data_IF_793996843197
#
_entry.id   IF_793996843197
#
_cell.length_a   1.000
_cell.length_b   1.000
_cell.length_c   1.000
_cell.angle_alpha   90.00
_cell.angle_beta   90.00
_cell.angle_gamma   90.00
#
_symmetry.space_group_name_H-M   'P 1'
#
loop_
_entity.id
_entity.type
_entity.pdbx_description
1 polymer ?
#
# COMPACT_ATOMS: atom_id res chain seq x y z
N UNK A 1 12.94 -4.51 54.95
CA UNK A 1 13.77 -3.21 54.50
C UNK A 1 12.99 -2.95 52.69
N UNK A 2 11.99 -4.37 52.04
CA UNK A 2 11.81 -4.08 51.10
C UNK A 2 10.39 -3.33 50.81
N UNK A 3 9.34 -3.67 51.97
CA UNK A 3 8.01 -3.29 51.69
C UNK A 3 7.97 -1.90 51.79
N UNK A 4 8.57 -1.14 52.54
CA UNK A 4 8.62 0.55 52.42
C UNK A 4 9.21 1.34 51.71
N UNK A 5 9.75 0.46 50.87
CA UNK A 5 9.96 1.22 49.39
C UNK A 5 8.87 1.09 48.46
N UNK A 6 7.92 -0.13 48.47
CA UNK A 6 6.98 0.15 47.37
C UNK A 6 5.70 1.09 47.84
N UNK A 7 5.58 0.98 48.92
CA UNK A 7 4.84 2.22 49.72
C UNK A 7 5.01 3.91 49.36
N UNK A 8 6.00 3.76 49.15
CA UNK A 8 6.47 5.34 48.85
C UNK A 8 6.13 5.73 47.24
N UNK A 9 6.74 4.70 46.63
CA UNK A 9 6.73 5.10 45.18
C UNK A 9 5.00 5.34 44.95
N UNK A 10 3.60 4.19 45.44
CA UNK A 10 2.66 3.99 45.18
C UNK A 10 1.70 5.49 45.47
N UNK A 11 2.11 6.09 46.94
CA UNK A 11 1.82 7.09 47.59
C UNK A 11 2.39 8.24 46.63
N UNK A 12 3.21 9.04 46.35
CA UNK A 12 3.67 9.75 45.43
C UNK A 12 3.45 9.63 43.70
N UNK A 13 2.57 8.17 43.18
CA UNK A 13 2.01 8.07 42.21
C UNK A 13 0.85 8.69 41.63
N UNK A 14 0.34 8.50 43.02
CA UNK A 14 -1.39 8.52 43.38
C UNK A 14 -1.91 9.87 42.87
N UNK A 15 -0.74 11.20 43.34
CA UNK A 15 -1.04 12.93 43.32
C UNK A 15 -0.34 13.04 41.71
N UNK A 16 0.35 12.52 41.09
CA UNK A 16 0.64 13.07 39.96
C UNK A 16 -0.61 12.28 38.84
N UNK A 17 -1.01 11.43 39.21
CA UNK A 17 -1.91 10.65 37.96
C UNK A 17 -3.12 11.22 38.41
N UNK A 18 -3.76 12.16 39.46
CA UNK A 18 -4.69 12.56 39.78
C UNK A 18 -4.63 14.10 39.00
N UNK A 19 -3.49 14.81 39.12
CA UNK A 19 -3.06 16.05 38.51
C UNK A 19 -2.93 16.01 37.11
N UNK A 20 -2.58 14.70 36.55
CA UNK A 20 -2.98 14.81 34.89
C UNK A 20 -4.44 14.38 34.70
N UNK A 21 -4.73 14.16 35.21
CA UNK A 21 -6.30 13.52 35.14
C UNK A 21 -6.93 14.73 34.91
N UNK A 22 -7.28 15.52 36.24
CA UNK A 22 -7.54 16.62 35.77
C UNK A 22 -7.31 17.75 34.87
N UNK A 23 -5.66 17.86 34.57
CA UNK A 23 -5.28 18.22 33.11
C UNK A 23 -5.65 17.97 31.99
N UNK A 24 -5.69 16.63 32.03
CA UNK A 24 -7.24 15.65 30.74
C UNK A 24 -8.05 17.05 30.73
N UNK A 25 -9.22 16.76 31.67
CA UNK A 25 -10.24 16.98 31.92
C UNK A 25 -10.34 18.32 31.61
N UNK A 26 -9.65 19.68 32.09
CA UNK A 26 -9.66 20.70 31.82
C UNK A 26 -9.49 20.88 30.17
N UNK A 27 -8.37 20.33 29.72
CA UNK A 27 -8.01 19.83 27.91
C UNK A 27 -9.29 19.54 27.36
N UNK A 28 -9.81 18.69 27.75
CA UNK A 28 -10.92 18.49 27.03
C UNK A 28 -12.07 19.06 27.29
N UNK A 29 -12.51 20.03 28.33
CA UNK A 29 -13.46 20.75 28.12
C UNK A 29 -12.64 22.55 27.39
N UNK A 30 -11.89 22.27 26.96
CA UNK A 30 -10.87 23.46 26.14
C UNK A 30 -11.34 23.29 24.55
N UNK A 31 -11.14 22.01 24.56
CA UNK A 31 -11.39 21.55 22.71
C UNK A 31 -12.64 20.88 22.99
N UNK A 32 -13.52 21.42 22.49
CA UNK A 32 -15.29 20.94 22.00
C UNK A 32 -15.03 19.41 21.28
N UNK A 33 -15.63 18.80 22.00
CA UNK A 33 -15.93 17.50 20.91
C UNK A 33 -16.93 17.54 19.88
N UNK A 34 -17.90 18.42 19.64
CA UNK A 34 -18.60 18.84 18.11
C UNK A 34 -17.80 20.51 18.14
N UNK A 35 -17.30 20.39 16.60
CA UNK A 35 -17.14 21.37 15.44
C UNK A 35 -18.21 21.81 15.25
N UNK A 36 -18.64 23.22 15.00
CA UNK A 36 -20.09 23.58 13.97
C UNK A 36 -19.45 23.54 12.90
N UNK A 37 -20.35 23.53 12.06
CA UNK A 37 -19.85 23.25 10.80
C UNK A 37 -20.04 24.71 10.00
N UNK A 38 -21.43 25.27 10.37
CA UNK A 38 -21.26 26.62 9.92
C UNK A 38 -21.19 27.38 10.88
N UNK A 39 -20.60 28.71 11.28
CA UNK A 39 -19.80 29.35 9.80
C UNK A 39 -18.35 28.73 10.25
N UNK A 40 -17.80 28.08 11.11
CA UNK A 40 -16.51 27.79 11.55
C UNK A 40 -15.74 26.91 10.23
N UNK A 41 -16.50 25.66 10.01
CA UNK A 41 -15.54 24.62 9.22
C UNK A 41 -15.80 25.21 7.81
N UNK A 42 -16.94 25.76 7.66
CA UNK A 42 -17.20 26.11 6.16
C UNK A 42 -16.52 27.02 5.45
N UNK A 43 -15.86 28.06 6.60
CA UNK A 43 -14.99 29.35 6.18
C UNK A 43 -13.62 28.90 5.80
N UNK A 44 -13.19 27.84 6.94
CA UNK A 44 -11.91 27.61 6.33
C UNK A 44 -11.74 26.28 5.08
N UNK A 45 -13.09 25.41 5.00
CA UNK A 45 -13.02 24.71 3.78
C UNK A 45 -13.23 25.87 2.59
N UNK A 46 -13.86 26.61 2.92
CA UNK A 46 -13.86 27.80 1.18
C UNK A 46 -12.82 28.46 1.34
N UNK A 47 -11.89 28.50 2.43
CA UNK A 47 -10.82 29.10 2.15
C UNK A 47 -9.42 28.39 1.70
N UNK A 48 -9.42 27.21 2.62
CA UNK A 48 -8.52 26.23 0.80
C UNK A 48 -8.92 25.96 -0.13
N UNK A 49 -10.20 25.92 0.01
CA UNK A 49 -10.60 25.67 -1.71
C UNK A 49 -10.06 26.82 -3.06
N UNK A 50 -10.67 27.90 -1.85
CA UNK A 50 -10.04 29.16 -2.82
C UNK A 50 -8.45 29.70 -3.07
N UNK A 51 -7.69 28.79 -2.04
CA UNK A 51 -5.94 28.87 -2.13
C UNK A 51 -5.65 27.85 -3.27
N UNK A 52 -6.31 26.77 -3.23
CA UNK A 52 -6.62 25.28 -4.31
C UNK A 52 -6.51 25.69 -5.45
N UNK A 53 -7.97 26.12 -5.59
CA UNK A 53 -8.11 26.90 -7.53
C UNK A 53 -7.25 27.72 -7.69
N UNK A 54 -6.67 29.01 -7.07
CA UNK A 54 -6.16 30.03 -6.81
C UNK A 54 -4.72 28.67 -7.55
N UNK A 55 -3.79 28.54 -6.97
CA UNK A 55 -2.52 27.40 -7.34
C UNK A 55 -2.66 26.60 -8.31
N UNK A 56 -3.93 26.16 -8.46
CA UNK A 56 -4.40 25.33 -10.36
C UNK A 56 -4.22 26.13 -11.23
N UNK A 57 -5.04 27.34 -11.11
CA UNK A 57 -5.10 28.26 -12.11
C UNK A 57 -4.08 28.72 -12.54
N UNK A 58 -3.30 29.65 -11.27
CA UNK A 58 -1.56 29.65 -11.77
C UNK A 58 -0.82 28.96 -12.20
N UNK A 59 -0.95 27.45 -11.83
CA UNK A 59 -0.30 26.11 -11.76
C UNK A 59 -0.61 26.29 -14.10
N UNK A 60 -1.65 26.06 -14.22
CA UNK A 60 -2.21 25.94 -15.44
C UNK A 60 -1.71 26.88 -16.71
N UNK A 61 -1.37 27.94 -16.06
CA UNK A 61 -0.97 29.37 -17.13
C UNK A 61 0.75 29.37 -17.13
N UNK A 62 1.21 28.90 -15.99
CA UNK A 62 2.96 28.68 -16.51
C UNK A 62 2.77 27.51 -16.81
N UNK A 63 2.37 26.29 -16.83
CA UNK A 63 3.08 25.11 -17.34
C UNK A 63 2.00 24.15 -18.29
N UNK A 64 2.61 24.71 -19.11
CA UNK A 64 2.12 23.66 -20.49
C UNK A 64 1.66 22.30 -20.44
N UNK A 65 0.35 22.25 -20.81
CA UNK A 65 0.22 20.39 -20.96
C UNK A 65 0.75 19.45 -21.89
N UNK A 66 1.39 18.71 -21.86
CA UNK A 66 2.20 17.91 -22.82
C UNK A 66 1.51 17.58 -23.67
N UNK A 67 1.25 17.99 -24.81
CA UNK A 67 -0.21 17.60 -25.86
C UNK A 67 0.44 16.33 -26.71
N UNK A 68 -0.34 15.61 -26.90
CA UNK A 68 0.23 14.55 -28.11
C UNK A 68 -0.13 14.93 -30.01
N UNK A 69 -0.10 14.28 -30.44
CA UNK A 69 -0.12 14.23 -31.70
C UNK A 69 -1.82 13.84 -32.24
N UNK A 70 -2.32 15.04 -32.92
CA UNK A 70 -3.88 14.75 -33.61
C UNK A 70 -4.42 13.69 -33.39
N UNK A 71 -5.31 13.39 -33.02
CA UNK A 71 -5.68 11.93 -33.21
C UNK A 71 -6.02 11.27 -34.56
N UNK A 72 -5.17 9.81 -34.89
CA UNK A 72 -5.38 9.06 -35.33
C UNK A 72 -6.03 7.75 -35.89
N UNK A 73 -6.56 7.80 -36.27
CA UNK A 73 -7.56 6.46 -36.10
C UNK A 73 -6.53 4.86 -36.43
N UNK A 74 -5.77 5.17 -37.74
CA UNK A 74 -4.84 4.10 -38.01
C UNK A 74 -3.65 4.22 -37.37
N UNK A 75 -3.42 5.11 -36.22
CA UNK A 75 -2.23 5.23 -35.96
C UNK A 75 -2.42 4.71 -34.47
N UNK A 76 -1.78 3.89 -33.52
CA UNK A 76 -1.91 3.88 -31.88
C UNK A 76 -0.31 4.45 -31.63
N UNK A 77 -0.42 5.43 -30.71
CA UNK A 77 0.66 5.78 -29.77
C UNK A 77 1.19 5.03 -29.03
N UNK A 78 3.23 4.86 -29.32
CA UNK A 78 3.68 4.43 -28.61
C UNK A 78 5.17 4.75 -27.62
N UNK A 79 4.81 5.09 -26.18
CA UNK A 79 3.67 4.18 -25.94
C UNK A 79 2.58 4.99 -25.82
N UNK A 80 1.17 3.78 -25.39
CA UNK A 80 0.08 4.26 -25.04
C UNK A 80 -0.12 4.57 -23.29
N UNK A 81 -0.14 5.52 -23.05
CA UNK A 81 -0.11 5.71 -21.52
C UNK A 81 -1.47 6.12 -20.79
N UNK A 82 -2.06 5.12 -19.97
CA UNK A 82 -3.47 5.51 -19.35
C UNK A 82 -3.19 6.70 -18.71
N UNK A 83 -4.41 7.56 -18.56
CA UNK A 83 -3.99 8.94 -17.49
C UNK A 83 -3.55 8.69 -16.13
N UNK A 84 -3.28 9.66 -15.34
CA UNK A 84 -1.84 9.59 -14.46
C UNK A 84 -2.30 8.49 -13.33
N UNK A 85 -3.79 8.99 -12.98
CA UNK A 85 -4.60 8.22 -12.03
C UNK A 85 -4.59 6.73 -11.95
N UNK A 86 -4.71 6.27 -13.79
CA UNK A 86 -4.19 4.59 -13.86
C UNK A 86 -3.08 4.54 -14.30
N UNK A 87 -2.16 5.23 -14.11
CA UNK A 87 -0.76 4.62 -14.72
C UNK A 87 0.00 3.37 -13.75
N UNK A 88 -0.48 3.69 -12.84
CA UNK A 88 -0.18 2.38 -11.24
C UNK A 88 -0.65 1.37 -12.08
N UNK A 89 -1.98 1.53 -11.64
CA UNK A 89 -2.47 0.06 -12.50
C UNK A 89 -2.26 -0.77 -13.63
N UNK A 90 -1.55 0.24 -14.41
CA UNK A 90 -0.78 -0.11 -15.73
C UNK A 90 0.13 -0.50 -15.79
N UNK A 91 0.84 0.04 -15.40
CA UNK A 91 2.51 -0.47 -14.23
C UNK A 91 2.82 -1.90 -13.89
N UNK A 92 1.35 -1.93 -13.00
CA UNK A 92 1.62 -3.51 -12.14
C UNK A 92 1.17 -4.37 -13.42
N UNK A 93 0.46 -3.80 -14.43
CA UNK A 93 0.28 -5.15 -15.45
C UNK A 93 1.85 -5.80 -16.10
N UNK A 94 3.06 -5.00 -15.88
CA UNK A 94 4.14 -5.82 -16.51
C UNK A 94 4.80 -6.76 -15.59
N UNK A 95 4.15 -6.23 -14.22
CA UNK A 95 4.11 -7.67 -12.82
C UNK A 95 3.10 -8.40 -12.94
N UNK A 96 2.37 -8.53 -12.77
CA UNK A 96 1.13 -9.64 -13.19
C UNK A 96 -0.03 -9.87 -14.38
N UNK A 97 -0.32 -10.46 -14.56
CA UNK A 97 -1.29 -10.87 -15.17
C UNK A 97 -2.46 -9.95 -15.32
N UNK A 98 -3.32 -9.43 -15.96
CA UNK A 98 -4.54 -8.27 -16.36
C UNK A 98 -5.33 -8.74 -15.28
N UNK A 99 -6.12 -9.66 -14.83
CA UNK A 99 -7.29 -10.15 -14.30
C UNK A 99 -6.26 -10.04 -12.73
N UNK A 100 -5.32 -10.74 -12.38
CA UNK A 100 -4.98 -9.75 -11.15
C UNK A 100 -4.33 -8.75 -10.85
N UNK A 101 -3.73 -8.12 -11.65
CA UNK A 101 -3.79 -6.86 -11.78
C UNK A 101 -4.98 -5.80 -12.01
N UNK A 102 -5.91 -5.84 -12.60
CA UNK A 102 -6.99 -4.99 -12.99
C UNK A 102 -7.97 -5.61 -11.75
N UNK A 103 -7.94 -6.75 -11.76
CA UNK A 103 -9.42 -6.81 -10.32
C UNK A 103 -9.13 -7.54 -9.51
N UNK A 104 -8.03 -8.03 -8.83
CA UNK A 104 -7.79 -9.31 -7.65
C UNK A 104 -7.50 -7.83 -6.86
N UNK A 105 -6.12 -7.01 -7.28
CA UNK A 105 -5.08 -6.18 -6.19
C UNK A 105 -6.13 -4.91 -6.14
N UNK A 106 -7.16 -4.46 -6.80
CA UNK A 106 -8.34 -3.29 -6.22
C UNK A 106 -9.13 -4.01 -5.43
N UNK A 107 -9.62 -4.88 -5.25
CA UNK A 107 -10.46 -5.80 -4.34
C UNK A 107 -10.33 -6.00 -2.72
N UNK A 108 -9.01 -6.50 -3.61
CA UNK A 108 -8.12 -6.35 -2.08
C UNK A 108 -7.83 -5.17 -1.23
N UNK A 109 -7.41 -3.78 -2.25
CA UNK A 109 -7.67 -2.57 -1.61
C UNK A 109 -8.97 -2.36 -0.74
N UNK A 110 -9.89 -2.53 -1.57
CA UNK A 110 -11.75 -2.51 -1.20
C UNK A 110 -12.00 -3.19 -0.23
N UNK A 111 -11.88 -4.13 -0.11
CA UNK A 111 -11.57 -5.13 1.24
C UNK A 111 -10.87 -4.65 2.13
N UNK A 112 -9.68 -4.51 2.44
CA UNK A 112 -8.33 -3.70 3.05
C UNK A 112 -8.97 -2.45 3.62
N UNK A 113 -10.01 -1.68 3.21
CA UNK A 113 -10.70 -0.83 3.80
C UNK A 113 -11.48 -0.66 4.70
N UNK A 114 -12.71 -1.84 4.13
CA UNK A 114 -13.77 -2.34 4.38
C UNK A 114 -13.49 -2.94 5.51
N UNK A 115 -12.48 -3.75 6.34
CA UNK A 115 -12.35 -4.81 7.22
C UNK A 115 -11.45 -3.33 8.76
N UNK A 116 -11.34 -2.30 8.15
CA UNK A 116 -10.38 -1.79 9.10
C UNK A 116 -10.89 -1.49 10.44
N UNK A 117 -12.57 -1.28 10.45
CA UNK A 117 -12.89 -1.03 11.59
C UNK A 117 -13.37 -2.67 12.51
N UNK A 118 -13.32 -3.99 12.07
CA UNK A 118 -13.06 -5.16 12.61
C UNK A 118 -12.43 -5.04 13.38
N UNK A 119 -11.02 -5.04 12.40
CA UNK A 119 -9.53 -5.47 12.62
C UNK A 119 -8.86 -4.41 13.37
N UNK A 120 -9.40 -3.36 13.68
CA UNK A 120 -8.93 -2.49 14.76
C UNK A 120 -9.20 -2.92 16.26
N UNK A 121 -8.43 -3.04 16.80
CA UNK A 121 -9.00 -3.22 18.53
C UNK A 121 -8.47 -1.91 19.22
N UNK A 122 -7.78 -1.03 18.25
CA UNK A 122 -7.73 0.54 19.40
C UNK A 122 -8.11 0.73 19.72
N UNK A 123 -8.92 0.91 21.25
CA UNK A 123 -9.96 1.71 21.84
C UNK A 123 -9.97 3.24 21.39
N UNK A 124 -8.22 3.80 21.59
CA UNK A 124 -7.77 5.14 21.55
C UNK A 124 -8.45 5.74 19.78
N UNK A 125 -9.08 6.55 20.05
CA UNK A 125 -9.07 7.23 18.86
C UNK A 125 -11.20 8.02 18.58
N UNK A 126 -10.67 9.19 18.85
CA UNK A 126 -11.39 10.23 18.81
C UNK A 126 -11.76 11.22 17.26
N UNK A 127 -11.20 10.73 16.62
CA UNK A 127 -10.89 11.10 14.98
C UNK A 127 -9.63 12.10 14.83
N UNK A 128 -8.97 12.56 15.88
CA UNK A 128 -7.97 13.04 16.02
C UNK A 128 -6.45 12.29 14.57
N UNK A 129 -5.71 12.71 14.52
CA UNK A 129 -4.36 11.95 13.91
C UNK A 129 -3.44 11.74 14.89
N UNK A 130 -4.05 10.55 15.71
CA UNK A 130 -2.55 10.16 16.67
C UNK A 130 -1.52 8.87 16.50
N UNK A 131 -0.53 9.74 15.28
CA UNK A 131 0.84 8.68 15.22
C UNK A 131 1.49 7.72 15.90
N UNK A 132 1.35 7.92 17.07
CA UNK A 132 2.03 7.15 18.76
C UNK A 132 0.91 6.02 18.69
N UNK A 133 0.07 6.35 18.88
CA UNK A 133 -1.29 4.99 18.89
C UNK A 133 -1.04 4.27 18.00
N UNK A 134 -1.08 4.58 16.57
CA UNK A 134 -1.55 4.05 15.53
C UNK A 134 0.02 3.65 14.32
N UNK A 135 0.74 3.64 15.42
CA UNK A 135 2.37 3.73 14.33
C UNK A 135 2.54 2.85 13.12
N UNK A 136 1.84 1.32 13.27
CA UNK A 136 1.48 0.51 12.16
C UNK A 136 0.99 0.41 11.33
N UNK A 137 -0.45 1.12 11.71
CA UNK A 137 -1.58 1.13 10.38
C UNK A 137 -1.19 2.77 9.72
N UNK A 138 -0.64 3.26 9.99
CA UNK A 138 -0.30 4.91 9.48
C UNK A 138 1.16 4.01 8.76
N UNK A 139 1.89 3.23 9.23
CA UNK A 139 3.04 3.16 8.57
C UNK A 139 2.97 2.13 7.02
N UNK A 140 2.08 1.25 7.40
CA UNK A 140 1.57 0.93 6.44
C UNK A 140 0.53 1.64 5.52
N UNK A 141 0.04 2.04 5.58
CA UNK A 141 -0.69 3.02 4.68
C UNK A 141 0.37 3.79 3.89
N UNK A 142 0.95 4.68 4.88
CA UNK A 142 1.40 5.37 3.77
C UNK A 142 2.80 4.86 3.02
N UNK A 143 3.10 3.67 3.35
CA UNK A 143 4.24 2.73 2.41
C UNK A 143 3.23 2.08 1.51
N UNK A 144 1.85 1.89 1.33
CA UNK A 144 1.50 1.17 0.34
C UNK A 144 0.96 2.43 -0.54
N UNK A 145 0.53 3.68 -0.23
CA UNK A 145 -0.04 4.51 -0.79
C UNK A 145 1.35 5.28 -1.73
N UNK A 146 2.46 6.20 -0.60
CA UNK A 146 3.30 7.15 -0.82
C UNK A 146 4.39 6.11 -1.73
N UNK A 147 4.79 4.84 -1.19
CA UNK A 147 6.12 4.03 -1.41
C UNK A 147 5.30 3.70 -2.69
N UNK A 148 4.43 2.73 -2.40
CA UNK A 148 4.45 1.83 -3.29
C UNK A 148 3.43 2.60 -4.62
N UNK A 149 2.24 3.15 -4.31
CA UNK A 149 1.57 3.37 -5.55
C UNK A 149 2.24 4.86 -6.24
N UNK A 150 2.65 5.79 -5.32
CA UNK A 150 3.21 7.13 -5.99
C UNK A 150 4.55 6.49 -6.64
N UNK A 151 5.23 5.79 -6.31
CA UNK A 151 6.29 5.18 -7.31
C UNK A 151 5.97 4.17 -8.37
N UNK A 152 5.01 3.75 -8.28
CA UNK A 152 4.49 2.92 -9.50
C UNK A 152 3.89 4.17 -11.01
N UNK A 153 3.23 4.97 -10.21
CA UNK A 153 2.76 6.19 -11.19
C UNK A 153 3.80 6.86 -11.65
N UNK A 154 5.51 7.08 -10.71
CA UNK A 154 6.23 7.82 -11.22
C UNK A 154 7.04 7.12 -12.04
N UNK A 155 7.25 6.20 -12.33
CA UNK A 155 7.90 4.80 -12.75
C UNK A 155 7.04 4.75 -14.52
N UNK A 156 5.77 4.61 -14.61
CA UNK A 156 4.34 4.80 -15.57
C UNK A 156 5.13 6.22 -16.50
N UNK A 157 4.71 7.24 -15.49
CA UNK A 157 4.88 8.81 -16.17
C UNK A 157 6.25 8.73 -16.63
N UNK A 158 7.50 8.75 -16.03
CA UNK A 158 8.25 9.27 -16.66
C UNK A 158 9.47 8.50 -17.17
N UNK A 159 9.67 6.98 -16.41
CA UNK A 159 10.12 5.91 -16.88
C UNK A 159 10.03 4.75 -18.10
N UNK A 160 9.07 4.23 -18.79
CA UNK A 160 8.32 3.78 -19.62
C UNK A 160 8.40 4.76 -20.71
N UNK A 161 8.77 3.93 -22.11
CA UNK A 161 8.65 4.28 -23.10
C UNK A 161 8.30 3.59 -24.07
N UNK A 162 8.51 3.92 -25.68
CA UNK A 162 8.06 2.54 -26.56
C UNK A 162 8.12 0.93 -26.11
N UNK A 163 7.40 0.22 -26.39
CA UNK A 163 7.34 -0.76 -26.47
C UNK A 163 6.95 -1.11 -24.81
N UNK A 164 6.70 0.05 -23.83
CA UNK A 164 6.84 -0.04 -22.26
C UNK A 164 8.05 -1.16 -21.66
N UNK A 165 8.91 -0.41 -22.33
CA UNK A 165 10.62 -0.90 -21.90
C UNK A 165 10.45 0.43 -20.68
N UNK A 166 11.90 0.29 -20.20
CA UNK A 166 12.83 1.21 -18.59
C UNK A 166 13.78 2.22 -19.93
N UNK A 167 13.31 3.73 -19.62
CA UNK A 167 14.45 3.99 -20.04
C UNK A 167 14.73 5.16 -18.91
N UNK A 168 16.18 4.98 -18.42
CA UNK A 168 16.40 6.20 -17.58
C UNK A 168 16.69 7.43 -18.37
N UNK A 169 16.71 8.43 -17.56
CA UNK A 169 17.08 9.66 -17.63
C UNK A 169 17.99 9.93 -18.78
N UNK A 170 17.87 10.71 -19.99
CA UNK A 170 19.18 10.49 -20.91
C UNK A 170 19.30 9.69 -21.76
N UNK A 171 18.39 8.63 -21.87
CA UNK A 171 18.43 7.58 -23.08
C UNK A 171 17.48 7.89 -23.95
N UNK A 172 17.69 7.87 -25.10
CA UNK A 172 17.25 7.93 -26.40
C UNK A 172 15.89 7.14 -26.38
N UNK A 173 14.79 7.42 -26.98
CA UNK A 173 13.68 6.72 -27.02
C UNK A 173 13.83 6.57 -28.54
N UNK A 174 13.33 5.41 -28.63
CA UNK A 174 13.25 4.78 -30.53
C UNK A 174 11.78 4.41 -30.78
N UNK A 175 11.22 4.65 -31.06
CA UNK A 175 9.64 4.37 -31.65
C UNK A 175 9.95 2.76 -31.95
N UNK A 176 10.80 2.82 -33.10
CA UNK A 176 10.88 1.37 -33.92
C UNK A 176 11.38 0.34 -33.89
N UNK A 177 12.69 0.72 -32.23
CA UNK A 177 13.19 -0.42 -31.41
C UNK A 177 12.13 -1.56 -30.77
N UNK A 178 11.87 -2.37 -31.07
CA UNK A 178 10.84 -3.91 -30.10
C UNK A 178 11.88 -4.51 -30.04
N UNK A 179 12.02 -4.54 -28.97
CA UNK A 179 12.85 -5.46 -28.95
C UNK A 179 11.88 -6.53 -27.43
N UNK A 180 11.71 -7.80 -27.72
CA UNK A 180 10.69 -8.78 -27.31
C UNK A 180 12.14 -9.64 -26.06
N UNK A 181 10.98 -9.04 -24.96
CA UNK A 181 11.69 -9.61 -23.51
C UNK A 181 11.08 -10.93 -23.22
N UNK A 182 11.94 -12.06 -23.28
CA UNK A 182 11.33 -13.43 -23.04
C UNK A 182 11.08 -13.63 -21.50
N UNK A 183 9.48 -14.18 -21.45
CA UNK A 183 9.48 -14.45 -19.76
C UNK A 183 9.64 -15.61 -19.50
N UNK A 184 10.08 -15.85 -18.26
CA UNK A 184 10.60 -16.80 -17.51
C UNK A 184 9.94 -17.16 -16.56
N UNK A 185 9.10 -18.41 -16.23
CA UNK A 185 8.42 -18.67 -14.93
C UNK A 185 9.22 -18.92 -14.00
N UNK A 186 9.13 -18.55 -12.77
CA UNK A 186 10.28 -19.01 -11.31
C UNK A 186 10.55 -20.59 -11.50
N UNK A 187 9.23 -21.37 -11.98
CA UNK A 187 9.61 -22.77 -12.29
C UNK A 187 10.63 -22.75 -13.10
N UNK A 188 10.84 -22.55 -13.74
CA UNK A 188 11.85 -22.71 -15.52
C UNK A 188 13.07 -22.48 -14.61
N UNK A 189 13.45 -21.47 -13.76
CA UNK A 189 14.49 -21.20 -13.36
C UNK A 189 14.98 -22.24 -12.11
N UNK A 190 14.40 -22.83 -11.90
CA UNK A 190 14.75 -23.94 -10.69
C UNK A 190 14.75 -25.22 -12.02
N UNK A 191 14.75 -25.33 -13.56
CA UNK A 191 15.12 -26.26 -14.11
C UNK A 191 13.69 -27.11 -14.26
N UNK A 192 12.84 -26.60 -13.69
CA UNK A 192 11.08 -27.55 -13.96
C UNK A 192 10.10 -26.93 -14.73
N UNK A 193 10.97 -27.80 -16.18
CA UNK A 193 10.35 -26.64 -17.32
C UNK A 193 8.90 -28.10 -17.26
N UNK A 194 8.19 -28.85 -17.02
CA UNK A 194 6.91 -29.59 -16.95
C UNK A 194 6.03 -28.63 -16.42
N UNK A 195 4.97 -28.28 -16.92
CA UNK A 195 3.63 -27.02 -16.61
C UNK A 195 3.00 -27.74 -14.96
N UNK A 196 2.88 -28.93 -15.21
CA UNK A 196 2.18 -29.89 -13.76
C UNK A 196 2.75 -29.15 -12.77
N UNK A 197 4.00 -29.54 -13.10
CA UNK A 197 5.15 -29.41 -12.01
C UNK A 197 5.10 -28.62 -11.32
N UNK A 198 5.57 -27.44 -12.41
CA UNK A 198 5.57 -25.91 -12.21
C UNK A 198 5.02 -25.25 -11.03
N UNK A 199 3.67 -25.17 -12.05
CA UNK A 199 1.97 -25.17 -11.40
C UNK A 199 1.98 -25.76 -10.15
N UNK A 200 2.76 -26.66 -9.78
CA UNK A 200 2.44 -27.24 -7.59
C UNK A 200 3.55 -26.43 -7.27
N UNK A 201 4.73 -26.39 -7.55
CA UNK A 201 5.87 -25.89 -7.47
C UNK A 201 5.09 -24.07 -6.81
N UNK A 202 4.94 -23.50 -8.03
CA UNK A 202 4.49 -22.49 -7.60
C UNK A 202 3.66 -21.74 -6.96
N UNK A 203 2.57 -23.24 -6.71
CA UNK A 203 1.03 -23.00 -5.60
C UNK A 203 1.65 -23.59 -4.37
N UNK A 204 3.10 -24.16 -4.06
CA UNK A 204 3.69 -24.54 -2.87
C UNK A 204 4.31 -23.17 -2.15
N UNK A 205 4.99 -22.39 -3.26
CA UNK A 205 5.19 -21.16 -2.90
C UNK A 205 4.08 -20.35 -2.34
N UNK A 206 3.64 -20.06 -2.90
CA UNK A 206 2.26 -19.37 -2.58
C UNK A 206 1.64 -19.47 -0.59
N UNK A 207 1.84 -21.02 -1.19
CA UNK A 207 0.83 -21.91 0.18
C UNK A 207 2.15 -20.94 1.79
N UNK A 208 3.45 -21.48 0.96
CA UNK A 208 4.24 -21.17 2.43
C UNK A 208 4.30 -19.36 2.39
N UNK A 209 4.03 -18.78 1.46
CA UNK A 209 4.37 -17.38 1.40
C UNK A 209 3.01 -16.73 2.45
N UNK A 210 1.57 -17.39 1.80
CA UNK A 210 0.64 -16.88 2.19
C UNK A 210 -0.02 -17.69 3.60
N UNK A 211 0.48 -18.54 3.89
CA UNK A 211 0.18 -19.78 4.98
C UNK A 211 0.94 -20.33 5.88
N UNK A 212 1.90 -20.63 5.67
CA UNK A 212 2.93 -20.99 6.50
C UNK A 212 4.21 -19.87 7.41
N UNK A 213 4.06 -18.88 6.40
CA UNK A 213 4.83 -18.13 7.22
C UNK A 213 3.74 -16.84 8.23
N UNK A 214 2.70 -16.95 8.14
CA UNK A 214 1.77 -16.26 9.20
C UNK A 214 1.91 -17.15 9.96
N UNK A 215 1.69 -17.68 9.98
CA UNK A 215 1.17 -18.89 10.76
C UNK A 215 2.40 -19.20 11.81
N UNK A 216 3.53 -19.63 11.37
CA UNK A 216 4.79 -19.31 12.00
C UNK A 216 4.83 -18.06 12.88
N UNK A 217 4.87 -17.06 12.16
CA UNK A 217 4.80 -16.27 13.09
C UNK A 217 3.67 -15.80 14.20
N UNK A 218 2.18 -15.97 13.85
CA UNK A 218 1.03 -16.31 14.80
C UNK A 218 2.01 -17.14 15.93
N UNK A 219 2.50 -18.51 15.93
CA UNK A 219 2.91 -19.24 17.28
C UNK A 219 4.19 -18.84 17.66
N UNK A 220 5.24 -18.28 16.93
CA UNK A 220 5.94 -17.72 17.78
C UNK A 220 5.84 -16.47 18.65
N UNK A 221 4.85 -15.76 18.40
CA UNK A 221 4.93 -14.41 18.70
C UNK A 221 3.50 -14.33 19.84
N UNK A 222 2.76 -15.55 19.67
CA UNK A 222 1.24 -15.12 20.42
C UNK A 222 1.72 -15.17 21.76
N UNK A 223 2.20 -15.50 22.20
CA UNK A 223 2.28 -15.74 24.01
C UNK A 223 3.31 -14.27 24.56
N UNK A 224 3.70 -13.35 23.25
CA UNK A 224 4.64 -12.43 23.82
C UNK A 224 4.47 -11.39 23.61
N UNK A 225 3.43 -11.13 22.79
CA UNK A 225 2.64 -9.74 22.34
C UNK A 225 1.03 -9.63 22.66
N UNK A 226 0.69 -9.07 23.69
CA UNK A 226 -0.14 -8.51 24.54
C UNK A 226 -1.67 -8.27 23.03
N UNK A 227 -1.02 -7.46 22.33
CA UNK A 227 -1.57 -6.91 20.55
C UNK A 227 -1.96 -7.86 20.05
N UNK A 228 -1.18 -9.27 19.67
CA UNK A 228 -1.73 -10.73 19.01
C UNK A 228 -3.13 -11.32 20.34
N UNK A 229 -2.46 -11.24 21.48
CA UNK A 229 -3.60 -11.84 21.68
C UNK A 229 -5.07 -11.30 22.37
N UNK A 230 -4.66 -9.71 21.96
CA UNK A 230 -6.31 -8.91 21.80
C UNK A 230 -6.63 -8.98 20.46
N UNK A 231 -5.86 -9.07 19.67
CA UNK A 231 -6.25 -9.27 18.01
C UNK A 231 -7.33 -10.49 17.69
N UNK A 232 -6.59 -11.70 18.31
CA UNK A 232 -6.89 -13.16 17.95
C UNK A 232 -6.80 -13.73 16.72
N UNK A 233 -6.93 -14.75 16.39
CA UNK A 233 -6.59 -15.74 15.31
C UNK A 233 -7.19 -14.86 13.53
N UNK A 234 -8.18 -14.80 14.00
CA UNK A 234 -9.18 -14.78 12.84
C UNK A 234 -8.51 -12.95 12.29
N UNK A 235 -8.92 -11.80 13.10
CA UNK A 235 -8.47 -10.85 13.30
C UNK A 235 -7.02 -10.49 12.47
N UNK A 236 -6.10 -11.78 13.17
CA UNK A 236 -4.59 -11.91 12.67
C UNK A 236 -4.32 -11.95 11.39
N UNK A 237 -4.77 -13.29 10.85
CA UNK A 237 -5.36 -13.72 9.99
C UNK A 237 -5.47 -12.97 8.42
N UNK A 238 -6.56 -12.11 8.82
CA UNK A 238 -7.11 -11.06 7.55
C UNK A 238 -6.25 -10.11 7.73
N UNK A 239 -5.66 -9.48 8.55
CA UNK A 239 -4.66 -8.37 8.69
C UNK A 239 -3.05 -9.26 8.22
N UNK A 240 -2.90 -10.14 8.39
CA UNK A 240 -1.37 -10.65 7.73
C UNK A 240 -2.02 -11.11 6.45
N UNK A 241 -2.75 -11.65 5.83
CA UNK A 241 -2.85 -11.92 4.26
C UNK A 241 -3.10 -10.40 3.96
N UNK A 242 -3.62 -9.45 4.27
CA UNK A 242 -3.71 -8.48 3.21
C UNK A 242 -2.17 -7.60 3.31
N UNK A 243 -1.04 -7.55 4.45
CA UNK A 243 -0.22 -7.16 4.34
C UNK A 243 0.82 -8.04 3.45
N UNK A 244 0.90 -9.40 3.56
CA UNK A 244 1.85 -10.55 2.64
C UNK A 244 1.45 -10.28 1.24
N UNK A 245 -0.19 -10.22 0.68
CA UNK A 245 0.01 -9.30 -0.42
C UNK A 245 0.91 -8.37 -0.70
N UNK A 246 0.40 -7.44 -0.32
CA UNK A 246 1.08 -5.97 -0.30
C UNK A 246 2.65 -6.06 -0.60
N UNK A 247 3.52 -6.94 0.53
CA UNK A 247 4.79 -7.37 0.17
C UNK A 247 5.33 -8.29 -0.67
N UNK A 248 4.27 -9.08 -1.40
CA UNK A 248 4.00 -10.04 -2.10
C UNK A 248 4.30 -9.19 -3.49
N UNK A 249 3.48 -7.95 -3.56
CA UNK A 249 3.82 -6.71 -4.62
C UNK A 249 4.84 -6.43 -4.86
N UNK A 250 5.78 -6.17 -3.84
CA UNK A 250 7.37 -5.87 -3.84
C UNK A 250 8.32 -6.67 -4.09
N UNK A 251 7.88 -7.99 -3.74
CA UNK A 251 9.03 -9.10 -3.69
C UNK A 251 8.39 -9.48 -5.81
N UNK A 252 7.10 -8.99 -6.22
CA UNK A 252 7.04 -9.79 -7.38
C UNK A 252 7.86 -8.66 -8.33
N UNK A 253 7.72 -7.04 -8.28
CA UNK A 253 8.13 -6.56 -8.64
C UNK A 253 9.99 -6.78 -8.82
N UNK A 254 10.73 -6.90 -7.81
CA UNK A 254 12.06 -7.22 -7.54
C UNK A 254 12.48 -8.72 -8.60
N UNK A 255 11.45 -9.83 -8.44
CA UNK A 255 11.36 -10.84 -9.15
C UNK A 255 11.51 -10.77 -10.64
N UNK A 256 10.24 -9.49 -11.23
CA UNK A 256 10.33 -9.27 -12.26
C UNK A 256 11.62 -8.46 -12.85
N UNK A 257 11.99 -7.14 -11.68
CA UNK A 257 13.20 -6.57 -12.68
C UNK A 257 14.41 -7.18 -12.65
N UNK A 258 14.92 -7.97 -11.81
CA UNK A 258 15.83 -8.39 -11.58
C UNK A 258 16.22 -9.90 -11.78
N UNK A 259 15.28 -10.45 -12.27
CA UNK A 259 15.05 -12.06 -12.71
C UNK A 259 14.44 -12.47 -13.71
N UNK A 260 13.72 -10.96 -14.45
CA UNK A 260 12.64 -11.51 -15.02
C UNK A 260 11.52 -12.90 -15.23
N UNK A 261 11.45 -12.78 -13.80
CA UNK A 261 10.46 -13.87 -13.59
C UNK A 261 8.95 -13.37 -13.57
N UNK A 262 8.14 -13.63 -14.77
CA UNK A 262 7.15 -13.24 -15.33
C UNK A 262 5.58 -14.21 -14.42
N UNK A 263 5.59 -15.16 -14.00
CA UNK A 263 4.70 -15.57 -13.22
C UNK A 263 5.72 -16.58 -11.95
N UNK A 264 4.68 -16.20 -10.90
CA UNK A 264 5.24 -17.56 -9.72
C UNK A 264 4.53 -18.74 -9.83
N UNK A 265 3.12 -18.79 -10.23
CA UNK A 265 2.55 -19.73 -10.76
C UNK A 265 1.79 -19.64 -12.08
N UNK A 266 1.44 -20.22 -12.72
CA UNK A 266 0.74 -20.61 -13.93
C UNK A 266 -0.07 -22.09 -14.08
N UNK A 267 -1.32 -21.67 -14.20
CA UNK A 267 -2.29 -23.15 -14.41
C UNK A 267 -2.58 -22.76 -16.03
N UNK A 268 -2.66 -23.73 -16.49
CA UNK A 268 -2.84 -23.69 -17.91
C UNK A 268 -3.47 -22.55 -18.55
N UNK A 269 -2.86 -21.31 -18.40
CA UNK A 269 -3.43 -19.58 -18.33
C UNK A 269 -4.80 -19.46 -18.22
N UNK A 270 -5.15 -19.85 -17.23
CA UNK A 270 -6.63 -19.32 -16.27
C UNK A 270 -6.33 -18.71 -14.82
N UNK A 271 -5.06 -19.16 -14.36
CA UNK A 271 -4.57 -18.72 -13.30
C UNK A 271 -3.07 -18.35 -13.18
N UNK A 272 -2.76 -17.07 -13.22
CA UNK A 272 -1.34 -16.84 -13.42
C UNK A 272 -1.27 -15.88 -12.82
N UNK A 273 0.11 -15.37 -11.89
CA UNK A 273 0.39 -15.08 -10.51
C UNK A 273 1.61 -14.81 -10.66
#
# INVERSE_FOLDING_TARGET
MAEATTTVAEVEAKPAAKAKAKVVERLSKLVPDKVHTWPYLVRLEMLVGTIVMALITIWSIVVDAPLEEPANPTKTPNPSKAPWYFLGLQEILVYFDPWFAGVVLPSFIIIGLMVIPYIDINPKGNGYYCFKDRKFAISVFLFGFLVMWISLIIIGTFIRGPGWYLFLPGQYWDVHKTVAITNVNLADKFGIHDPGMGALFGAACLVVWLGVLPMAFWKARINKSDVLQKLGMVRYQITAQLFMIMLGTVVKVFLRLGFNVKYVMEWKGMINV
#
